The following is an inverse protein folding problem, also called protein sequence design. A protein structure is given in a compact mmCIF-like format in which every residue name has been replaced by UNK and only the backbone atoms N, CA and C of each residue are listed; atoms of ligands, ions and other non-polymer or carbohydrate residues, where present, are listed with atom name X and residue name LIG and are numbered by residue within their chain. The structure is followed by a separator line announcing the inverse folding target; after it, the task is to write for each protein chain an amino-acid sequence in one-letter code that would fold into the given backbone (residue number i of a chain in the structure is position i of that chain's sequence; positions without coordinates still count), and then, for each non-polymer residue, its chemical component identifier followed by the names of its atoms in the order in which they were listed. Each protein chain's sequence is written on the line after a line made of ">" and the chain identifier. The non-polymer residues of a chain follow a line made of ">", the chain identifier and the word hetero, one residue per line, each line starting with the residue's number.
data_IF_378457451116
#
_entry.id   IF_378457451116
#
_cell.length_a   1.000
_cell.length_b   1.000
_cell.length_c   1.000
_cell.angle_alpha   90.00
_cell.angle_beta   90.00
_cell.angle_gamma   90.00
#
_symmetry.space_group_name_H-M   'P 1'
#
loop_
_entity.id
_entity.type
_entity.pdbx_description
1 polymer ?
#
# COMPACT_ATOMS: atom_id res chain seq x y z
N UNK A 1 3.87 -4.37 26.27
CA UNK A 1 3.60 -4.39 24.68
C UNK A 1 2.48 -3.41 24.63
N UNK A 2 2.39 -2.06 24.49
CA UNK A 2 1.45 -1.02 24.85
C UNK A 2 1.15 -0.96 23.28
N UNK A 3 -0.16 -0.99 23.11
CA UNK A 3 -0.98 -0.83 21.31
C UNK A 3 -2.29 0.40 22.02
N UNK A 4 -2.27 1.04 21.07
CA UNK A 4 -3.40 2.21 21.36
C UNK A 4 -4.99 1.73 22.22
N UNK A 5 -4.67 2.48 23.39
CA UNK A 5 -5.96 2.32 24.09
C UNK A 5 -7.03 2.13 24.03
N UNK A 6 -8.49 1.16 24.40
CA UNK A 6 -9.41 1.25 23.92
C UNK A 6 -10.47 2.57 23.74
N UNK A 7 -9.89 3.25 24.80
CA UNK A 7 -11.03 5.10 24.68
C UNK A 7 -10.25 5.55 24.23
N UNK A 8 -8.89 5.52 23.35
CA UNK A 8 -8.46 6.72 22.76
C UNK A 8 -8.62 6.58 21.73
N UNK A 9 -9.15 8.05 21.17
CA UNK A 9 -9.99 8.22 19.51
C UNK A 9 -8.17 8.01 18.54
N UNK A 10 -8.46 7.91 17.62
CA UNK A 10 -7.27 7.77 16.47
C UNK A 10 -6.67 9.27 16.37
N UNK A 11 -7.19 10.77 16.46
CA UNK A 11 -6.17 12.12 16.49
C UNK A 11 -5.69 11.89 18.24
N UNK A 12 -6.40 11.29 18.85
CA UNK A 12 -4.97 11.60 20.25
C UNK A 12 -4.40 10.34 19.85
N UNK A 13 -4.20 9.14 19.55
CA UNK A 13 -3.33 8.19 19.05
C UNK A 13 -1.94 8.97 18.20
N UNK A 14 -2.57 9.66 17.15
CA UNK A 14 -1.77 10.37 16.70
C UNK A 14 -0.73 11.30 17.06
N UNK A 15 -1.29 12.13 17.82
CA UNK A 15 -1.19 13.14 18.60
C UNK A 15 0.28 13.02 19.69
N UNK A 16 -0.03 11.67 20.30
CA UNK A 16 0.20 10.87 21.64
C UNK A 16 1.63 10.24 20.84
N UNK A 17 1.18 9.69 19.96
CA UNK A 17 2.60 8.44 19.67
C UNK A 17 3.02 8.65 18.12
N UNK A 18 2.63 9.37 17.63
CA UNK A 18 2.59 8.89 15.96
C UNK A 18 3.93 10.55 15.45
N UNK A 19 3.15 11.45 15.86
CA UNK A 19 3.44 12.76 15.45
C UNK A 19 4.53 13.62 16.68
N UNK A 20 4.97 13.05 17.48
CA UNK A 20 6.07 13.33 18.51
C UNK A 20 7.37 12.65 17.74
N UNK A 21 6.92 11.18 16.96
CA UNK A 21 8.10 10.69 16.02
C UNK A 21 8.74 11.69 14.76
N UNK A 22 7.85 12.12 14.28
CA UNK A 22 7.86 13.27 13.35
C UNK A 22 6.15 13.47 12.64
N UNK A 23 5.77 14.46 12.22
CA UNK A 23 4.59 15.02 11.50
C UNK A 23 3.98 13.84 10.74
N UNK A 24 5.03 13.28 9.72
CA UNK A 24 4.69 12.56 8.58
C UNK A 24 4.90 11.03 8.77
N UNK A 25 5.51 10.71 10.09
CA UNK A 25 5.78 9.26 10.12
C UNK A 25 4.73 8.57 10.07
N UNK A 26 4.79 7.06 9.03
CA UNK A 26 3.88 6.53 9.40
C UNK A 26 4.47 4.72 9.44
N UNK A 27 4.09 4.31 10.36
CA UNK A 27 4.85 2.56 10.63
C UNK A 27 4.88 1.46 9.28
N UNK A 28 4.09 1.74 8.79
CA UNK A 28 3.87 0.82 7.22
C UNK A 28 5.08 0.95 6.87
N UNK A 29 5.64 2.15 6.31
CA UNK A 29 6.96 2.55 6.05
C UNK A 29 8.07 1.70 5.93
N UNK A 30 7.93 1.20 7.59
CA UNK A 30 9.08 0.62 8.24
C UNK A 30 8.55 -1.06 8.01
N UNK A 31 7.79 -1.19 8.66
CA UNK A 31 7.09 -3.12 8.60
C UNK A 31 6.48 -3.18 8.06
N UNK A 32 5.74 -2.56 6.80
CA UNK A 32 4.85 -3.60 5.93
C UNK A 32 5.35 -3.57 4.43
N UNK A 33 5.69 -4.30 3.83
CA UNK A 33 5.83 -4.71 2.59
C UNK A 33 4.41 -5.57 1.46
N UNK A 34 3.82 -5.23 0.53
CA UNK A 34 3.68 -5.70 -0.49
C UNK A 34 4.55 -6.29 -1.77
N UNK A 35 4.93 -7.29 -2.33
CA UNK A 35 5.81 -7.75 -2.99
C UNK A 35 5.02 -8.52 -4.21
N UNK A 36 4.96 -7.65 -5.46
CA UNK A 36 4.36 -8.02 -6.61
C UNK A 36 5.39 -9.21 -7.51
N UNK A 37 5.83 -10.75 -7.55
CA UNK A 37 6.56 -11.12 -7.65
C UNK A 37 6.57 -10.94 -9.55
N UNK A 38 5.66 -11.24 -10.09
CA UNK A 38 5.33 -11.08 -11.56
C UNK A 38 6.40 -9.90 -12.32
N UNK A 39 6.01 -8.60 -11.57
CA UNK A 39 5.98 -7.46 -12.32
C UNK A 39 7.76 -7.16 -11.55
N UNK A 40 8.35 -7.65 -10.55
CA UNK A 40 9.29 -7.23 -9.21
C UNK A 40 8.77 -5.93 -8.77
N UNK A 41 7.83 -5.73 -8.42
CA UNK A 41 7.77 -4.40 -7.47
C UNK A 41 7.13 -4.51 -6.35
N UNK A 42 7.42 -3.70 -5.17
CA UNK A 42 6.50 -3.61 -3.87
C UNK A 42 5.91 -2.11 -3.31
N UNK A 43 4.98 -2.09 -2.82
CA UNK A 43 4.79 -0.67 -1.71
C UNK A 43 4.99 -1.14 -0.54
N UNK A 44 4.97 0.07 0.61
CA UNK A 44 4.74 -0.25 1.72
C UNK A 44 3.02 -0.54 2.23
N UNK A 45 2.13 0.16 1.63
CA UNK A 45 0.51 0.15 1.78
C UNK A 45 -0.10 0.10 0.24
N UNK A 46 -1.07 0.53 0.34
CA UNK A 46 -1.99 0.00 -1.21
C UNK A 46 -1.95 1.51 -1.86
N UNK A 47 -1.66 2.60 -1.25
CA UNK A 47 -1.88 4.40 -1.57
C UNK A 47 -1.01 5.06 -3.04
N UNK A 48 0.23 4.37 -2.54
CA UNK A 48 1.64 4.80 -2.78
C UNK A 48 1.88 4.13 -4.23
N UNK A 49 2.08 4.24 -5.59
CA UNK A 49 2.30 3.57 -6.56
C UNK A 49 3.62 2.45 -6.04
N UNK A 50 3.46 1.48 -6.78
CA UNK A 50 4.57 0.24 -6.22
C UNK A 50 5.82 0.83 -6.96
N UNK A 51 7.18 0.57 -6.78
CA UNK A 51 8.29 1.17 -7.32
C UNK A 51 9.11 -0.32 -7.41
N UNK A 52 9.66 -0.30 -8.86
CA UNK A 52 10.66 -1.44 -8.75
C UNK A 52 11.64 -1.67 -7.75
N UNK A 53 11.91 -2.79 -7.71
CA UNK A 53 13.01 -3.52 -6.87
C UNK A 53 14.36 -4.19 -7.51
N UNK A 54 15.21 -3.25 -7.54
CA UNK A 54 16.21 -2.90 -8.40
C UNK A 54 16.64 -4.85 -7.79
N UNK A 55 17.25 -5.31 -9.26
CA UNK A 55 18.00 -6.95 -8.99
C UNK A 55 19.44 -6.68 -8.28
N UNK A 56 19.95 -5.44 -8.77
CA UNK A 56 21.26 -5.37 -8.54
C UNK A 56 21.27 -5.06 -6.94
N UNK A 57 20.24 -4.51 -6.41
CA UNK A 57 20.37 -4.08 -5.11
C UNK A 57 19.89 -5.60 -4.45
N UNK A 58 19.16 -6.45 -4.80
CA UNK A 58 18.95 -8.05 -4.02
C UNK A 58 20.17 -8.27 -4.00
N UNK A 59 20.89 -8.78 -5.80
CA UNK A 59 22.09 -9.34 -5.36
C UNK A 59 23.12 -9.33 -4.32
N UNK A 60 23.26 -7.52 -4.38
CA UNK A 60 24.22 -7.56 -2.88
C UNK A 60 23.96 -7.45 -1.12
N UNK A 61 22.34 -7.81 -1.36
CA UNK A 61 21.86 -7.72 -0.49
C UNK A 61 20.17 -8.17 0.00
N UNK A 62 19.72 -9.54 0.34
CA UNK A 62 18.63 -9.73 -0.09
C UNK A 62 17.75 -9.27 0.61
N UNK A 63 17.80 -8.37 2.04
CA UNK A 63 16.81 -7.66 2.19
C UNK A 63 16.35 -6.50 1.61
N UNK A 64 16.92 -6.05 0.37
CA UNK A 64 16.66 -4.87 -0.59
C UNK A 64 15.55 -5.79 -1.03
N UNK A 65 15.09 -6.67 -0.83
CA UNK A 65 13.59 -6.99 -1.52
C UNK A 65 12.78 -6.13 -1.35
N UNK A 66 12.73 -5.90 0.31
CA UNK A 66 11.96 -4.71 1.20
C UNK A 66 12.30 -3.76 1.56
N UNK A 67 13.87 -3.64 1.80
CA UNK A 67 14.59 -2.33 2.04
C UNK A 67 15.39 -1.70 0.93
N UNK A 68 14.26 -1.54 -0.21
CA UNK A 68 15.12 -0.82 -1.70
C UNK A 68 15.67 0.70 -0.97
N UNK A 69 16.74 0.74 -2.14
CA UNK A 69 17.17 2.53 -1.68
C UNK A 69 15.63 3.61 -1.91
N UNK A 70 15.31 3.41 -2.84
CA UNK A 70 14.23 4.34 -2.65
C UNK A 70 13.21 4.00 -1.15
N UNK A 71 12.70 3.25 -0.77
CA UNK A 71 12.18 2.90 0.22
C UNK A 71 12.98 3.40 1.77
N UNK A 72 14.05 3.35 2.01
CA UNK A 72 14.81 4.35 2.63
C UNK A 72 15.14 5.41 2.62
N UNK A 73 15.25 6.31 1.34
CA UNK A 73 15.27 7.70 1.22
C UNK A 73 13.67 7.99 1.82
N UNK A 74 12.74 7.31 1.22
CA UNK A 74 11.09 7.58 2.11
C UNK A 74 10.92 7.83 3.14
N UNK A 75 11.69 6.46 3.66
CA UNK A 75 11.96 6.85 5.47
C UNK A 75 12.81 7.98 6.03
N UNK A 76 13.66 8.36 5.06
CA UNK A 76 14.51 9.29 5.78
C UNK A 76 13.80 10.57 5.80
N UNK A 77 12.76 11.00 4.48
CA UNK A 77 12.24 12.05 4.84
C UNK A 77 11.41 11.90 5.71
N UNK A 78 10.31 11.03 5.99
CA UNK A 78 9.57 11.07 6.56
C UNK A 78 9.93 11.09 7.95
N UNK A 79 11.34 10.97 8.29
CA UNK A 79 12.11 11.34 10.00
C UNK A 79 12.60 12.54 10.16
N UNK A 80 12.78 13.13 9.04
CA UNK A 80 12.97 14.80 8.91
C UNK A 80 11.20 15.94 8.73
N UNK A 81 10.80 15.13 8.86
CA UNK A 81 9.44 15.47 8.81
C UNK A 81 8.84 16.18 7.36
N UNK A 82 9.49 15.60 6.28
CA UNK A 82 8.86 16.09 4.81
C UNK A 82 8.10 14.48 4.74
N UNK A 83 6.83 15.33 3.84
CA UNK A 83 5.82 14.54 3.27
C UNK A 83 5.97 14.22 2.13
N UNK A 84 6.49 12.91 2.18
CA UNK A 84 6.41 12.06 0.69
C UNK A 84 5.41 12.52 -0.14
N UNK A 85 5.86 12.90 -1.46
CA UNK A 85 5.05 13.04 -2.73
C UNK A 85 4.46 11.15 -2.90
N UNK A 86 4.77 10.08 -2.44
CA UNK A 86 4.16 8.80 -2.74
C UNK A 86 3.14 9.13 -1.75
N UNK A 87 2.95 9.63 -0.58
CA UNK A 87 2.05 9.72 0.15
C UNK A 87 0.85 10.54 0.09
N UNK A 88 0.89 11.28 -0.87
CA UNK A 88 -0.14 12.16 -1.10
C UNK A 88 -1.09 11.86 -0.76
N UNK A 89 -2.42 10.79 -0.58
CA UNK A 89 -3.25 10.56 -0.55
C UNK A 89 -3.59 10.92 1.08
N UNK A 90 -2.39 10.14 2.30
CA UNK A 90 -2.82 10.73 3.61
C UNK A 90 -2.42 12.11 3.61
N UNK A 91 -1.88 12.75 3.00
CA UNK A 91 -1.54 14.38 3.15
C UNK A 91 -2.99 15.10 3.01
N UNK A 92 -3.30 14.63 1.46
CA UNK A 92 -4.77 14.99 1.27
C UNK A 92 -5.97 15.11 2.70
N UNK A 93 -5.89 14.32 2.87
CA UNK A 93 -6.35 13.22 4.39
C UNK A 93 -6.83 14.48 5.78
N UNK A 94 -5.52 14.94 5.76
CA UNK A 94 -5.18 15.52 7.06
C UNK A 94 -5.08 16.85 6.68
N UNK A 95 -4.99 17.41 5.44
CA UNK A 95 -5.20 19.17 4.96
C UNK A 95 -6.40 19.45 4.99
N UNK A 96 -6.89 18.69 4.96
CA UNK A 96 -8.77 18.69 5.39
C UNK A 96 -9.06 19.76 6.84
N UNK A 97 -8.40 18.98 7.47
CA UNK A 97 -8.50 19.46 8.48
C UNK A 97 -7.76 18.41 10.04
N UNK A 98 -7.37 19.05 11.22
CA UNK A 98 -6.89 18.53 12.41
C UNK A 98 -7.70 17.45 12.63
N UNK A 99 -8.67 17.12 12.76
CA UNK A 99 -10.05 16.21 13.08
C UNK A 99 -10.00 14.85 11.88
N UNK A 100 -9.14 15.23 11.06
CA UNK A 100 -8.91 14.29 9.64
C UNK A 100 -7.67 13.32 9.99
N UNK A 101 -8.13 12.22 9.88
CA UNK A 101 -7.41 10.83 10.45
C UNK A 101 -6.66 9.84 9.03
N UNK A 102 -5.69 10.03 8.85
CA UNK A 102 -4.92 9.39 7.57
C UNK A 102 -4.81 7.50 7.64
N UNK A 103 -4.76 7.47 6.71
CA UNK A 103 -4.04 5.63 6.62
C UNK A 103 -2.77 5.62 7.39
N UNK A 104 -1.84 6.60 7.30
CA UNK A 104 -0.88 6.54 8.12
C UNK A 104 -0.80 6.22 9.32
N UNK A 105 -1.87 6.29 10.09
CA UNK A 105 -2.77 6.44 11.34
C UNK A 105 -3.04 5.28 11.64
N UNK A 106 -3.97 4.65 10.69
CA UNK A 106 -4.62 3.06 10.78
C UNK A 106 -3.75 2.27 10.94
N UNK A 107 -2.69 2.47 9.87
CA UNK A 107 -1.37 1.24 9.31
C UNK A 107 -0.55 1.37 10.48
N UNK A 108 -0.63 2.45 11.33
CA UNK A 108 0.85 2.36 12.42
C UNK A 108 0.16 2.05 13.76
N UNK A 109 -1.39 1.84 13.88
CA UNK A 109 -1.87 1.21 15.04
C UNK A 109 -1.73 -0.12 15.07
N UNK A 110 -1.63 -0.76 14.41
CA UNK A 110 -1.14 -2.23 14.15
C UNK A 110 0.26 -2.85 14.48
N UNK A 111 1.25 -1.77 14.47
CA UNK A 111 2.43 -2.02 15.42
C UNK A 111 1.94 -1.36 17.35
N UNK A 112 3.49 -2.34 18.23
CA UNK A 112 3.30 -1.38 19.23
C UNK A 112 3.96 -0.29 19.07
N UNK A 113 3.58 0.44 20.38
CA UNK A 113 4.43 1.61 21.06
C UNK A 113 5.95 1.29 20.97
N UNK A 114 6.25 0.39 21.27
CA UNK A 114 7.51 0.12 21.31
C UNK A 114 8.07 0.21 19.98
N UNK A 115 7.48 -0.82 18.95
CA UNK A 115 7.64 -0.78 17.54
C UNK A 115 7.98 0.25 17.03
N UNK A 116 7.37 1.59 17.15
CA UNK A 116 7.11 2.42 16.45
C UNK A 116 8.55 3.44 17.36
N UNK A 117 8.41 3.13 18.14
CA UNK A 117 9.60 4.09 19.01
C UNK A 117 10.95 3.80 18.54
N UNK A 118 11.25 2.09 18.20
CA UNK A 118 12.44 1.43 17.64
C UNK A 118 12.31 1.85 16.61
N UNK A 119 11.33 1.72 15.45
CA UNK A 119 11.43 2.03 14.11
C UNK A 119 12.00 3.73 14.01
N UNK A 120 11.64 4.73 15.07
CA UNK A 120 12.08 6.35 15.05
C UNK A 120 13.46 6.33 15.19
N UNK A 121 14.11 5.43 15.74
CA UNK A 121 15.82 5.24 16.86
C UNK A 121 16.83 4.72 15.51
N UNK A 122 15.82 3.86 14.66
CA UNK A 122 16.88 3.43 13.03
C UNK A 122 17.62 4.27 12.67
N UNK A 123 18.68 3.86 12.19
CA UNK A 123 18.98 4.95 10.67
C UNK A 123 17.99 4.55 9.87
N UNK A 124 18.01 5.77 9.04
CA UNK A 124 17.10 5.28 8.21
C UNK A 124 17.44 4.33 6.65
N UNK A 125 18.46 4.40 6.75
CA UNK A 125 19.26 3.47 5.78
C UNK A 125 19.75 2.57 6.08
N UNK A 126 19.40 1.38 7.49
CA UNK A 126 19.52 0.72 8.02
C UNK A 126 18.27 -0.27 7.63
N UNK A 127 18.65 -1.80 7.42
CA UNK A 127 17.44 -2.62 6.78
C UNK A 127 16.67 -3.08 7.85
N UNK A 128 15.57 -3.42 7.74
CA UNK A 128 14.16 -3.31 8.79
C UNK A 128 13.73 -4.21 8.68
N UNK A 129 13.37 -5.13 9.83
CA UNK A 129 12.52 -6.39 9.36
C UNK A 129 11.14 -6.60 9.18
N UNK A 130 10.08 -6.66 8.50
CA UNK A 130 8.71 -6.60 8.33
C UNK A 130 8.05 -7.19 9.50
N UNK A 131 7.10 -6.68 9.77
CA UNK A 131 6.21 -7.38 10.65
C UNK A 131 4.90 -7.54 9.74
N UNK A 132 4.86 -7.34 8.63
CA UNK A 132 3.04 -7.55 7.64
C UNK A 132 4.01 -7.55 6.47
N UNK A 133 3.77 -8.71 5.67
CA UNK A 133 3.74 -8.96 4.52
C UNK A 133 3.24 -9.21 3.46
N UNK A 134 2.50 -9.27 2.37
CA UNK A 134 2.13 -9.78 1.38
C UNK A 134 2.52 -10.22 0.24
N UNK A 135 2.20 -11.14 -0.54
CA UNK A 135 3.24 -11.93 -1.90
C UNK A 135 2.19 -11.91 -2.82
N UNK A 136 2.00 -10.96 -3.79
CA UNK A 136 1.35 -11.49 -4.94
C UNK A 136 1.86 -12.36 -6.24
N UNK A 137 1.90 -13.23 -6.09
CA UNK A 137 2.59 -14.50 -7.27
C UNK A 137 3.17 -14.09 -8.45
N UNK A 138 1.62 -14.26 -8.93
CA UNK A 138 1.24 -14.39 -10.23
C UNK A 138 -0.72 -14.18 -10.34
N UNK A 139 -0.75 -13.43 -11.22
CA UNK A 139 -2.29 -13.51 -11.53
C UNK A 139 -2.56 -15.08 -12.97
N UNK A 140 -1.98 -16.29 -12.45
CA UNK A 140 -2.08 -17.63 -12.61
C UNK A 140 -2.89 -18.26 -11.68
N UNK A 141 -4.51 -18.23 -12.24
CA UNK A 141 -6.07 -18.28 -11.55
C UNK A 141 -6.40 -19.50 -12.32
N UNK A 142 -7.13 -20.47 -11.62
CA UNK A 142 -7.81 -21.16 -12.69
C UNK A 142 -9.46 -21.14 -11.77
N UNK A 143 -10.00 -20.17 -11.07
CA UNK A 143 -10.79 -19.29 -10.97
C UNK A 143 -11.34 -18.44 -11.35
N UNK A 144 -12.51 -18.35 -11.94
CA UNK A 144 -13.66 -17.45 -12.56
C UNK A 144 -14.72 -16.94 -11.73
N UNK A 145 -14.14 -16.11 -10.36
CA UNK A 145 -14.71 -15.55 -9.46
C UNK A 145 -15.63 -14.23 -10.31
N UNK A 146 -16.80 -14.34 -9.76
CA UNK A 146 -17.35 -13.41 -9.96
C UNK A 146 -16.91 -11.70 -9.55
N UNK A 147 -16.22 -11.46 -8.07
CA UNK A 147 -15.84 -10.35 -8.31
C UNK A 147 -14.25 -10.04 -8.46
N UNK A 148 -13.72 -11.12 -9.75
CA UNK A 148 -12.64 -10.87 -10.25
C UNK A 148 -12.50 -10.92 -11.32
N UNK A 149 -11.03 -10.26 -12.38
CA UNK A 149 -10.91 -9.27 -13.64
C UNK A 149 -10.09 -9.98 -14.24
N UNK A 150 -9.91 -9.63 -15.38
CA UNK A 150 -8.75 -10.06 -16.40
C UNK A 150 -7.11 -9.66 -15.32
N UNK A 151 -7.18 -8.76 -15.05
CA UNK A 151 -5.89 -8.36 -14.83
C UNK A 151 -5.76 -9.06 -13.44
N UNK A 152 -6.05 -9.78 -13.42
CA UNK A 152 -5.84 -10.59 -11.85
C UNK A 152 -6.03 -11.87 -11.78
N UNK A 153 -6.05 -12.30 -13.14
CA UNK A 153 -6.88 -14.18 -13.69
C UNK A 153 -6.67 -14.49 -14.68
N UNK A 154 -5.76 -15.15 -14.95
CA UNK A 154 -5.67 -15.73 -16.11
C UNK A 154 -6.89 -17.12 -16.90
N UNK A 155 -8.00 -17.00 -16.03
CA UNK A 155 -8.86 -17.47 -16.40
C UNK A 155 -9.89 -16.78 -17.52
N UNK A 156 -10.00 -15.91 -16.34
CA UNK A 156 -10.59 -14.48 -16.96
C UNK A 156 -10.02 -13.83 -18.37
N UNK A 157 -8.55 -13.73 -18.59
CA UNK A 157 -7.99 -13.70 -19.99
C UNK A 157 -8.33 -14.70 -20.79
N UNK A 158 -8.16 -16.18 -20.32
CA UNK A 158 -8.40 -16.74 -21.31
C UNK A 158 -9.79 -16.77 -21.86
N UNK A 159 -10.87 -16.66 -21.11
CA UNK A 159 -12.42 -16.59 -21.89
C UNK A 159 -12.53 -15.17 -22.62
N UNK A 160 -11.85 -14.26 -22.27
CA UNK A 160 -12.38 -13.11 -22.62
C UNK A 160 -11.57 -13.24 -24.36
N UNK A 161 -10.54 -14.08 -24.23
CA UNK A 161 -9.50 -14.44 -25.78
C UNK A 161 -10.32 -15.40 -26.23
N UNK A 162 -11.02 -16.21 -25.62
CA UNK A 162 -11.89 -17.10 -26.54
C UNK A 162 -13.16 -16.76 -26.81
N UNK A 163 -14.07 -16.25 -26.08
CA UNK A 163 -15.44 -15.67 -26.49
C UNK A 163 -15.64 -14.15 -26.47
N UNK A 164 -14.30 -13.40 -26.15
CA UNK A 164 -14.54 -11.82 -26.68
C UNK A 164 -14.57 -11.25 -25.83
N UNK A 165 -15.15 -10.13 -26.04
CA UNK A 165 -15.76 -8.89 -24.63
C UNK A 165 -16.58 -8.73 -24.17
N UNK A 166 -16.80 -9.04 -23.32
CA UNK A 166 -18.42 -8.78 -22.65
C UNK A 166 -19.33 -8.03 -23.41
N UNK A 167 -20.67 -8.84 -23.81
CA UNK A 167 -21.66 -7.86 -24.11
C UNK A 167 -21.99 -6.98 -23.90
N UNK A 168 -21.99 -5.33 -23.92
CA UNK A 168 -22.48 -3.92 -23.27
C UNK A 168 -21.02 -3.40 -22.03
N UNK A 169 -19.72 -4.28 -22.53
CA UNK A 169 -18.92 -3.74 -21.72
C UNK A 169 -17.50 -2.86 -22.91
N UNK A 170 -17.25 -1.76 -22.05
CA UNK A 170 -16.02 -1.53 -23.88
C UNK A 170 -15.07 -1.37 -22.95
N UNK A 171 -13.69 -1.54 -22.82
CA UNK A 171 -12.76 -1.23 -22.17
C UNK A 171 -11.85 -0.45 -22.51
N UNK A 172 -11.33 0.62 -21.88
CA UNK A 172 -10.18 1.24 -21.71
C UNK A 172 -8.84 0.86 -22.31
N UNK A 173 -8.59 -0.62 -22.28
CA UNK A 173 -7.68 -1.42 -22.51
C UNK A 173 -6.78 -1.18 -21.45
N UNK A 174 -7.24 -0.70 -20.00
CA UNK A 174 -5.97 -0.76 -18.98
C UNK A 174 -7.27 -1.14 -17.86
N UNK A 175 -7.74 -0.42 -17.17
CA UNK A 175 -8.59 -0.84 -16.26
C UNK A 175 -10.33 -0.21 -16.04
N UNK A 176 -10.91 0.54 -16.83
CA UNK A 176 -12.15 1.03 -16.77
C UNK A 176 -12.64 0.25 -17.95
N UNK A 177 -14.08 0.05 -17.46
CA UNK A 177 -14.90 -0.47 -18.69
C UNK A 177 -15.96 0.55 -18.91
N UNK A 178 -16.53 0.44 -19.72
CA UNK A 178 -17.44 1.73 -20.09
C UNK A 178 -19.06 0.35 -20.38
N UNK A 179 -20.27 0.58 -19.79
CA UNK A 179 -21.68 -0.10 -19.66
C UNK A 179 -22.44 1.05 -19.53
N UNK A 180 -23.29 0.58 -20.60
CA UNK A 180 -24.57 1.20 -21.13
C UNK A 180 -23.54 3.20 -21.24
N UNK A 181 -22.53 3.41 -22.05
CA UNK A 181 -22.35 4.44 -22.11
C UNK A 181 -21.53 5.35 -20.74
N UNK A 182 -21.12 4.60 -19.62
CA UNK A 182 -21.05 5.23 -18.40
C UNK A 182 -19.85 4.74 -17.89
N UNK A 183 -18.43 5.19 -17.68
CA UNK A 183 -17.43 4.50 -17.23
C UNK A 183 -17.60 3.75 -15.87
N UNK A 184 -17.39 2.53 -15.51
CA UNK A 184 -17.69 1.43 -14.93
C UNK A 184 -16.11 1.17 -14.26
N UNK A 185 -15.79 1.09 -12.95
CA UNK A 185 -14.06 0.42 -12.50
C UNK A 185 -14.76 -1.22 -12.72
N UNK A 186 -13.44 -1.83 -12.69
CA UNK A 186 -13.32 -3.25 -12.75
C UNK A 186 -14.19 -3.29 -11.33
N UNK A 187 -14.44 -5.00 -11.56
CA UNK A 187 -14.71 -5.75 -9.87
C UNK A 187 -13.71 -5.32 -8.76
N UNK A 188 -12.66 -5.47 -9.21
CA UNK A 188 -11.61 -5.60 -7.61
C UNK A 188 -11.64 -4.14 -7.67
N UNK A 189 -12.04 -3.01 -8.65
CA UNK A 189 -12.04 -1.52 -7.38
C UNK A 189 -13.34 -1.27 -6.74
N UNK A 190 -14.44 -2.21 -7.09
CA UNK A 190 -15.56 -1.92 -6.26
C UNK A 190 -15.51 -1.92 -4.63
N UNK A 191 -14.47 -3.10 -4.16
CA UNK A 191 -14.40 -3.66 -2.74
C UNK A 191 -13.77 -2.35 -2.33
N UNK A 192 -12.89 -0.99 -3.38
CA UNK A 192 -12.44 -0.08 -2.44
C UNK A 192 -13.25 1.25 -2.56
N UNK A 193 -13.85 1.26 -3.33
CA UNK A 193 -15.33 2.22 -2.90
C UNK A 193 -16.26 2.36 -2.49
N UNK A 194 -16.19 0.89 -1.58
CA UNK A 194 -17.54 0.92 -0.39
C UNK A 194 -17.46 1.96 0.42
N UNK A 195 -17.52 3.20 0.85
CA UNK A 195 -17.79 4.04 1.92
C UNK A 195 -17.55 2.98 2.90
N UNK A 196 -16.30 2.86 4.27
CA UNK A 196 -16.39 2.12 5.21
C UNK A 196 -17.26 3.29 6.10
#
# INVERSE_FOLDING_TARGET
>A
MTKKRKTETYQEYRDRVINPISPSFCGAKWYNATIWLNSGTTASCHHPPAHKIPVEEVLKNPKAIHNTSYKKMVRKQMLEGERPKECEYCWKVEDIGPQNVSDRVYKSVIYTEDQLAEASKTHWNDDVNLKTLEIAFDANCNYACSYCNASFSTTWQNDIRKDGAYQNLVSDGARAFQQDGKWAMPYGCLLYTSPS
#
